data_IF_075492211406
#
_entry.id   IF_075492211406
#
_cell.length_a   1.000
_cell.length_b   1.000
_cell.length_c   1.000
_cell.angle_alpha   90.00
_cell.angle_beta   90.00
_cell.angle_gamma   90.00
#
_symmetry.space_group_name_H-M   'P 1'
#
loop_
_entity.id
_entity.type
_entity.pdbx_description
1 polymer ?
#
# COMPACT_ATOMS: atom_id res chain seq x y z
N UNK A 1 -14.64 -1.52 1.75
CA UNK A 1 -13.66 -1.66 1.30
C UNK A 1 -12.10 -0.55 0.72
N UNK A 2 -10.79 -1.40 0.78
CA UNK A 2 -9.90 -0.26 0.68
C UNK A 2 -10.06 0.35 -0.91
N UNK A 3 -10.16 -0.32 -2.01
CA UNK A 3 -10.95 -0.21 -3.27
C UNK A 3 -12.30 1.28 -3.11
N UNK A 4 -12.88 1.18 -2.02
CA UNK A 4 -14.52 2.21 -2.36
C UNK A 4 -13.25 3.86 -1.68
N UNK A 5 -12.54 3.13 -0.90
CA UNK A 5 -11.91 4.34 -0.13
C UNK A 5 -10.92 5.36 -1.27
N UNK A 6 -10.56 4.51 -2.07
CA UNK A 6 -9.78 5.13 -3.30
C UNK A 6 -10.23 5.78 -4.71
N UNK A 7 -11.73 4.98 -4.69
CA UNK A 7 -12.77 5.60 -5.65
C UNK A 7 -13.08 6.98 -4.95
N UNK A 8 -13.40 7.03 -3.64
CA UNK A 8 -13.41 8.37 -3.18
C UNK A 8 -12.85 9.49 -3.43
N UNK A 9 -11.23 9.26 -3.33
CA UNK A 9 -10.06 9.81 -4.07
C UNK A 9 -10.11 10.62 -5.42
N UNK A 10 -10.54 9.16 -6.09
CA UNK A 10 -10.28 9.85 -7.49
C UNK A 10 -11.59 10.58 -8.17
N UNK A 11 -12.75 10.47 -7.41
CA UNK A 11 -14.43 11.02 -8.00
C UNK A 11 -14.45 11.98 -7.02
N UNK A 12 -13.74 12.18 -5.87
CA UNK A 12 -13.88 13.48 -5.03
C UNK A 12 -13.17 14.72 -4.97
N UNK A 13 -12.27 14.31 -6.17
CA UNK A 13 -11.23 15.53 -6.52
C UNK A 13 -10.91 15.72 -7.67
N UNK A 14 -11.27 17.40 -7.97
CA UNK A 14 -10.36 17.78 -9.49
C UNK A 14 -9.37 17.26 -9.97
N UNK A 15 -8.45 18.12 -9.05
CA UNK A 15 -7.15 18.31 -8.24
C UNK A 15 -6.09 18.05 -7.25
N UNK A 16 -5.07 17.49 -7.71
CA UNK A 16 -4.62 17.34 -5.73
C UNK A 16 -3.30 17.61 -6.42
N UNK A 17 -2.34 18.06 -5.21
CA UNK A 17 -0.68 18.43 -4.89
C UNK A 17 -0.04 16.84 -4.98
N UNK A 18 0.88 16.58 -5.00
CA UNK A 18 1.71 15.42 -4.39
C UNK A 18 1.35 15.24 -2.59
N UNK A 19 1.29 16.49 -1.99
CA UNK A 19 1.24 16.07 -0.82
C UNK A 19 -0.05 15.90 -0.67
N UNK A 20 -0.86 16.41 -0.88
CA UNK A 20 -2.32 16.00 -0.75
C UNK A 20 -3.20 14.63 -1.27
N UNK A 21 -2.59 14.19 -2.39
CA UNK A 21 -2.67 13.02 -2.78
C UNK A 21 -1.83 11.73 -1.71
N UNK A 22 -0.80 11.74 -1.32
CA UNK A 22 0.39 11.60 -0.24
C UNK A 22 -0.63 10.99 0.82
N UNK A 23 -1.13 11.98 0.92
CA UNK A 23 -2.03 12.40 2.52
C UNK A 23 -3.03 11.79 2.40
N UNK A 24 -3.99 11.92 1.66
CA UNK A 24 -4.93 10.89 0.81
C UNK A 24 -5.22 9.36 1.42
N UNK A 25 -4.06 8.93 0.48
CA UNK A 25 -3.57 7.68 0.51
C UNK A 25 -3.28 7.12 1.71
N UNK A 26 -2.36 7.75 2.32
CA UNK A 26 -1.91 7.24 4.09
C UNK A 26 -2.87 7.54 4.82
N UNK A 27 -3.87 8.41 4.72
CA UNK A 27 -5.51 7.96 5.60
C UNK A 27 -6.30 7.41 5.33
N UNK A 28 -6.59 6.58 3.75
CA UNK A 28 -7.12 5.73 3.79
C UNK A 28 -6.48 4.29 4.62
N UNK A 29 -5.59 4.12 4.72
CA UNK A 29 -4.88 2.75 5.03
C UNK A 29 -4.64 3.06 6.84
N UNK A 30 -5.88 3.68 7.01
CA UNK A 30 -6.46 3.98 8.67
C UNK A 30 -6.77 3.32 9.21
N UNK A 31 -6.79 2.45 10.46
CA UNK A 31 -8.09 1.74 10.64
C UNK A 31 -7.92 0.29 10.19
N UNK A 32 -7.10 -0.26 9.01
CA UNK A 32 -6.90 -1.10 8.01
C UNK A 32 -6.08 -2.24 8.48
N UNK A 33 -5.57 -2.14 9.55
CA UNK A 33 -4.63 -3.53 9.95
C UNK A 33 -4.58 -4.81 9.62
N UNK A 34 -6.15 -5.43 8.99
CA UNK A 34 -6.25 -6.31 8.53
C UNK A 34 -5.69 -6.49 7.28
N UNK A 35 -5.73 -5.52 6.35
CA UNK A 35 -5.36 -5.15 4.74
C UNK A 35 -4.01 -5.49 5.07
N UNK A 36 -2.89 -4.68 5.72
CA UNK A 36 -1.68 -5.82 5.55
C UNK A 36 -1.13 -6.46 6.28
N UNK A 37 -2.08 -7.13 7.25
CA UNK A 37 -2.15 -8.88 7.78
C UNK A 37 -2.00 -9.63 6.48
N UNK A 38 -3.05 -9.23 6.06
CA UNK A 38 -2.93 -10.68 4.67
C UNK A 38 -2.18 -10.16 3.53
N UNK A 39 -1.98 -8.91 3.40
CA UNK A 39 -1.08 -8.65 2.57
C UNK A 39 0.42 -9.78 2.77
N UNK A 40 1.10 -9.01 4.23
CA UNK A 40 2.20 -9.69 4.95
C UNK A 40 2.07 -10.67 4.94
N UNK A 41 0.66 -11.92 4.86
CA UNK A 41 1.37 -12.91 5.22
C UNK A 41 1.76 -13.55 3.96
N UNK A 42 2.26 -15.08 3.88
CA UNK A 42 3.25 -15.32 3.00
C UNK A 42 2.37 -15.62 1.89
N UNK A 43 2.58 -15.06 0.95
CA UNK A 43 1.65 -14.66 -0.57
C UNK A 43 2.07 -16.03 -1.32
N UNK A 44 3.48 -16.48 -1.46
CA UNK A 44 4.23 -17.50 -2.33
C UNK A 44 3.59 -18.61 -1.59
N UNK A 45 3.07 -18.94 0.07
CA UNK A 45 2.98 -19.71 0.31
C UNK A 45 1.48 -20.41 -0.35
N UNK A 46 0.51 -19.24 0.42
CA UNK A 46 -0.72 -19.33 -0.07
C UNK A 46 -1.00 -19.42 -1.25
N UNK A 47 -0.24 -18.68 -2.62
CA UNK A 47 -0.23 -18.71 -4.09
C UNK A 47 -0.47 -20.03 -4.77
N UNK A 48 0.80 -20.94 -3.91
CA UNK A 48 1.25 -21.58 -4.46
C UNK A 48 0.21 -23.06 -3.55
N UNK A 49 -0.60 -22.99 -2.71
CA UNK A 49 -1.32 -24.11 -1.98
C UNK A 49 -2.63 -23.62 -2.30
N UNK A 50 -3.23 -22.40 -3.04
CA UNK A 50 -4.51 -22.16 -2.99
C UNK A 50 -5.02 -22.77 -4.26
N UNK A 51 -6.33 -22.79 -4.66
CA UNK A 51 -6.99 -23.14 -5.62
C UNK A 51 -6.61 -22.11 -6.85
N UNK A 52 -6.63 -22.61 -8.19
CA UNK A 52 -6.14 -21.47 -9.11
C UNK A 52 -7.81 -20.21 -9.31
N UNK A 53 -8.85 -21.05 -9.01
CA UNK A 53 -10.32 -20.05 -8.98
C UNK A 53 -10.28 -19.00 -7.92
N UNK A 54 -9.50 -19.43 -6.69
CA UNK A 54 -9.68 -18.37 -5.35
C UNK A 54 -8.36 -17.28 -5.55
N UNK A 55 -7.19 -18.10 -6.45
CA UNK A 55 -6.33 -16.85 -6.53
C UNK A 55 -6.55 -16.00 -7.64
N UNK A 56 -7.30 -16.42 -8.43
CA UNK A 56 -7.82 -15.45 -10.13
C UNK A 56 -8.82 -14.70 -9.01
N UNK A 57 -9.38 -15.16 -8.23
CA UNK A 57 -10.47 -14.02 -7.85
C UNK A 57 -10.20 -12.98 -6.76
N UNK A 58 -8.90 -13.65 -6.17
CA UNK A 58 -8.20 -12.61 -5.42
C UNK A 58 -7.25 -11.41 -6.33
N UNK A 59 -6.81 -12.06 -7.39
CA UNK A 59 -6.02 -11.12 -8.00
C UNK A 59 -6.66 -10.07 -8.91
N UNK A 60 -8.45 -10.59 -9.13
CA UNK A 60 -9.36 -9.47 -9.56
C UNK A 60 -9.50 -8.27 -8.72
N UNK A 61 -9.36 -8.23 -7.46
CA UNK A 61 -9.13 -7.42 -6.13
C UNK A 61 -8.09 -6.36 -6.42
N UNK A 62 -6.95 -7.33 -6.28
CA UNK A 62 -6.07 -6.20 -6.89
C UNK A 62 -5.86 -5.14 -8.27
N UNK A 63 -6.55 -6.52 -9.25
CA UNK A 63 -6.45 -5.68 -10.43
C UNK A 63 -7.30 -4.23 -10.28
N UNK A 64 -8.89 -4.28 -9.85
CA UNK A 64 -9.44 -3.42 -9.22
C UNK A 64 -8.47 -2.43 -8.97
N UNK A 65 -7.62 -2.68 -7.62
CA UNK A 65 -7.17 -1.54 -7.11
C UNK A 65 -6.28 -1.00 -7.98
N UNK A 66 -5.28 -1.74 -8.78
CA UNK A 66 -4.45 -1.26 -9.52
C UNK A 66 -4.69 -0.27 -10.58
N UNK A 67 -6.14 -0.27 -11.07
CA UNK A 67 -6.81 0.25 -12.14
C UNK A 67 -7.48 1.87 -11.69
N UNK A 68 -7.69 1.55 -10.20
CA UNK A 68 -7.91 2.85 -9.87
C UNK A 68 -7.23 3.51 -9.30
N UNK A 69 -5.95 3.08 -8.82
CA UNK A 69 -4.84 4.10 -8.56
C UNK A 69 -4.07 4.43 -9.92
N UNK A 70 -4.25 3.59 -11.21
CA UNK A 70 -3.18 4.17 -12.34
C UNK A 70 -4.57 5.70 -12.62
N UNK A 71 -5.74 5.57 -12.12
CA UNK A 71 -7.20 6.30 -12.68
C UNK A 71 -6.30 8.27 -11.67
N UNK A 72 -5.89 7.82 -10.62
CA UNK A 72 -5.53 8.61 -9.94
C UNK A 72 -4.49 9.03 -10.59
N UNK A 73 -3.44 8.32 -10.99
CA UNK A 73 -2.14 9.25 -11.74
C UNK A 73 -2.70 9.77 -12.89
N UNK A 74 -3.48 9.03 -13.59
CA UNK A 74 -3.46 9.97 -15.06
C UNK A 74 -4.35 10.93 -14.89
N UNK A 75 -5.31 10.94 -14.13
CA UNK A 75 -6.32 12.28 -13.12
C UNK A 75 -5.03 13.58 -12.80
N UNK A 76 -4.59 13.20 -11.38
CA UNK A 76 -3.84 14.09 -10.76
C UNK A 76 -2.41 14.68 -11.14
N UNK A 77 -2.03 13.50 -11.80
CA UNK A 77 -0.34 13.69 -12.59
C UNK A 77 -0.19 13.75 -14.26
N UNK A 78 -1.24 14.19 -14.77
CA UNK A 78 -1.08 13.79 -16.56
C UNK A 78 0.15 14.64 -16.77
N UNK A 79 1.50 14.64 -16.29
CA UNK A 79 2.61 14.63 -16.94
C UNK A 79 3.30 13.10 -16.57
N UNK A 80 2.76 12.57 -16.48
CA UNK A 80 3.13 11.31 -15.70
C UNK A 80 3.49 10.31 -16.94
N UNK A 81 4.54 9.59 -17.32
CA UNK A 81 4.11 8.53 -18.32
C UNK A 81 4.00 7.58 -18.19
N UNK A 82 3.20 6.39 -18.76
CA UNK A 82 2.83 5.06 -18.59
C UNK A 82 4.03 4.56 -17.74
N UNK A 83 5.43 4.34 -18.18
CA UNK A 83 6.36 3.46 -17.36
C UNK A 83 6.20 4.11 -16.49
N UNK A 84 6.13 5.65 -15.53
CA UNK A 84 6.17 5.99 -14.65
C UNK A 84 4.93 5.83 -13.68
N UNK A 85 3.85 5.44 -14.41
CA UNK A 85 2.88 5.18 -13.40
C UNK A 85 2.75 3.59 -13.17
N UNK A 86 3.39 2.50 -13.99
CA UNK A 86 3.65 1.52 -13.88
C UNK A 86 4.65 1.27 -12.45
N UNK A 87 5.78 1.97 -12.46
CA UNK A 87 7.00 1.91 -11.69
C UNK A 87 6.41 2.17 -10.24
N UNK A 88 5.14 3.11 -10.06
CA UNK A 88 4.66 3.88 -9.06
C UNK A 88 3.94 2.31 -8.39
N UNK A 89 3.00 2.31 -8.93
CA UNK A 89 2.26 0.72 -8.80
C UNK A 89 2.81 -0.38 -8.17
N UNK A 90 3.94 -0.83 -9.01
CA UNK A 90 4.78 -2.02 -9.05
C UNK A 90 6.24 -1.60 -7.39
N UNK A 91 5.68 -0.89 -7.11
CA UNK A 91 6.82 -0.07 -6.05
C UNK A 91 6.03 -0.12 -4.67
N UNK A 92 4.64 0.82 -4.85
CA UNK A 92 3.63 0.50 -3.36
C UNK A 92 3.16 -0.79 -3.46
N UNK A 93 2.71 -1.48 -4.19
CA UNK A 93 2.15 -2.23 -3.54
C UNK A 93 2.84 -3.44 -2.85
N UNK A 94 4.14 -3.74 -3.64
CA UNK A 94 4.74 -4.31 -2.55
C UNK A 94 5.76 -3.69 -0.72
N UNK A 95 5.54 -2.74 -1.32
CA UNK A 95 5.89 -2.06 -0.14
C UNK A 95 4.94 -2.46 1.21
N UNK A 96 3.59 -1.88 0.78
CA UNK A 96 2.94 -2.43 1.30
C UNK A 96 2.64 -3.73 2.24
N UNK A 97 2.66 -4.43 1.21
CA UNK A 97 3.27 -5.95 1.38
C UNK A 97 3.85 -6.30 2.71
N UNK A 98 5.32 -5.23 2.53
CA UNK A 98 6.28 -5.96 3.81
C UNK A 98 6.41 -5.21 4.99
N UNK A 99 4.95 -4.16 5.02
CA UNK A 99 5.42 -3.36 6.44
C UNK A 99 4.80 -3.49 7.65
N UNK A 100 3.91 -4.61 7.25
CA UNK A 100 3.12 -5.14 8.48
C UNK A 100 4.25 -5.32 9.56
N UNK A 101 4.86 -6.26 9.72
CA UNK A 101 5.94 -6.63 10.86
C UNK A 101 6.53 -4.90 11.65
N UNK A 102 6.80 -4.11 10.48
CA UNK A 102 7.52 -3.00 11.35
C UNK A 102 6.41 -2.24 12.17
N UNK A 103 5.01 -2.05 11.24
CA UNK A 103 4.27 -1.22 12.20
C UNK A 103 3.00 -2.34 13.25
N UNK A 104 3.45 -3.17 13.41
CA UNK A 104 2.88 -3.87 14.25
C UNK A 104 3.38 -5.29 14.66
N UNK A 105 5.03 -4.88 15.08
CA UNK A 105 5.77 -6.14 15.72
C UNK A 105 5.30 -6.44 17.02
N UNK A 106 5.37 -7.48 17.07
CA UNK A 106 5.71 -8.56 18.26
C UNK A 106 6.06 -8.09 19.69
N UNK A 107 6.02 -9.08 20.77
CA UNK A 107 6.95 -8.73 21.96
C UNK A 107 7.65 -9.14 22.05
N UNK A 108 8.03 -10.25 21.14
CA UNK A 108 9.20 -11.03 20.93
C UNK A 108 10.40 -10.38 19.82
N UNK A 109 9.78 -10.05 18.76
CA UNK A 109 9.99 -9.40 17.78
C UNK A 109 10.94 -7.82 18.39
N UNK A 110 9.95 -6.78 19.36
CA UNK A 110 10.88 -6.04 19.93
C UNK A 110 11.88 -6.22 20.97
N UNK A 111 11.50 -7.69 21.77
CA UNK A 111 12.76 -7.79 22.40
C UNK A 111 14.18 -8.26 21.61
N UNK A 112 13.74 -9.21 20.23
CA UNK A 112 14.94 -9.29 19.59
C UNK A 112 15.68 -7.93 19.19
N UNK A 113 14.98 -7.15 18.82
CA UNK A 113 15.73 -5.83 17.90
C UNK A 113 16.22 -5.04 19.32
N UNK A 114 15.59 -4.80 20.29
CA UNK A 114 16.17 -4.26 21.83
C UNK A 114 17.74 -5.26 21.71
N UNK A 115 17.98 -6.33 21.81
CA UNK A 115 18.95 -6.94 22.14
C UNK A 115 19.67 -6.83 21.23
N UNK A 116 19.70 -7.02 19.63
CA UNK A 116 20.83 -6.05 18.83
C UNK A 116 20.72 -5.19 18.58
N UNK A 117 19.93 -4.12 19.43
CA UNK A 117 21.07 -3.06 19.23
C UNK A 117 20.25 -2.12 18.02
N UNK A 118 18.36 -2.51 18.09
CA UNK A 118 18.36 -1.93 16.47
C UNK A 118 17.19 -1.50 16.97
N UNK A 119 16.63 0.50 17.22
CA UNK A 119 15.84 1.38 17.68
C UNK A 119 14.78 0.69 16.90
N UNK A 120 13.70 0.52 17.58
CA UNK A 120 12.48 0.06 17.90
C UNK A 120 11.62 1.80 18.02
N UNK A 121 11.05 1.79 16.69
CA UNK A 121 10.45 3.45 16.64
C UNK A 121 9.42 3.46 16.37
N UNK A 122 8.06 3.38 16.91
CA UNK A 122 7.01 3.46 16.93
C UNK A 122 6.53 4.06 15.71
N UNK A 123 6.14 3.82 14.32
CA UNK A 123 5.65 4.53 13.13
C UNK A 123 4.27 3.59 12.70
N UNK A 124 3.41 4.62 12.36
CA UNK A 124 2.18 4.18 11.74
C UNK A 124 2.43 3.83 10.06
N UNK A 125 1.39 2.96 9.64
CA UNK A 125 0.77 2.25 8.34
C UNK A 125 0.99 3.68 7.85
N UNK A 126 0.20 5.26 7.79
CA UNK A 126 0.13 5.96 7.15
C UNK A 126 1.29 6.36 7.53
N UNK A 127 1.75 6.77 8.40
CA UNK A 127 3.51 7.66 8.04
C UNK A 127 4.50 6.75 7.02
N UNK A 128 4.41 5.34 6.93
CA UNK A 128 4.93 4.98 6.10
C UNK A 128 4.46 5.19 4.47
N UNK A 129 3.11 5.03 4.40
CA UNK A 129 2.63 5.23 3.37
C UNK A 129 3.16 6.49 2.42
N UNK A 130 2.87 7.48 3.21
CA UNK A 130 2.85 9.03 3.01
C UNK A 130 4.68 8.88 2.61
N UNK A 131 5.37 8.68 3.28
CA UNK A 131 6.73 8.63 2.75
C UNK A 131 7.15 7.91 1.07
N UNK A 132 6.26 7.00 1.16
CA UNK A 132 6.68 6.28 0.31
C UNK A 132 6.43 7.11 -0.61
N UNK A 133 4.98 6.93 -0.78
CA UNK A 133 3.70 7.56 -1.80
C UNK A 133 4.94 8.78 -2.36
N UNK A 134 4.95 9.87 -1.58
CA UNK A 134 6.11 11.36 -1.91
C UNK A 134 6.83 11.19 -2.27
N UNK A 135 7.89 9.95 -2.09
CA UNK A 135 9.25 9.83 -2.69
C UNK A 135 8.64 9.51 -4.23
N UNK A 136 7.92 8.29 -4.25
CA UNK A 136 7.47 7.78 -5.87
C UNK A 136 7.01 9.16 -6.74
N UNK A 137 6.57 10.14 -5.98
CA UNK A 137 6.02 11.24 -6.92
C UNK A 137 7.11 12.27 -7.13
N UNK A 138 7.93 12.27 -6.47
CA UNK A 138 8.54 12.86 -6.71
C UNK A 138 9.21 14.44 -5.82
#
# INVERSE_FOLDING_TARGET
>A
AWSRSLLEILHGNEKMTKDEFAAALAHSTEGRETLFRIQCMNLYDIEEHSRIERLTEYKKVIRKVMEILNACLVKFFPSMTEEERIGFLYTLLPFMYGIYPYVYPTERQKEAMQRAGIPCRGVTAAQLVYACVRKLLG
#
